data_IF_639348643975
#
_entry.id   IF_639348643975
#
_cell.length_a   1.000
_cell.length_b   1.000
_cell.length_c   1.000
_cell.angle_alpha   90.00
_cell.angle_beta   90.00
_cell.angle_gamma   90.00
#
_symmetry.space_group_name_H-M   'P 1'
#
loop_
_entity.id
_entity.type
_entity.pdbx_description
1 polymer ?
#
# COMPACT_ATOMS: atom_id res chain seq x y z
N UNK A 1 15.35 2.12 15.79
CA UNK A 1 14.72 3.80 14.93
C UNK A 1 14.32 3.28 13.25
N UNK A 2 13.07 3.10 13.22
CA UNK A 2 12.75 2.77 11.56
C UNK A 2 12.57 3.78 10.79
N UNK A 3 12.69 4.32 9.54
CA UNK A 3 12.41 5.18 8.57
C UNK A 3 10.98 5.52 8.99
N UNK A 4 9.83 4.70 9.38
CA UNK A 4 8.57 4.97 9.43
C UNK A 4 8.37 5.49 10.63
N UNK A 5 9.38 5.29 11.46
CA UNK A 5 8.94 6.05 12.75
C UNK A 5 9.84 7.40 12.98
N UNK A 6 10.59 7.78 11.99
CA UNK A 6 11.15 9.62 11.69
C UNK A 6 10.00 9.84 10.56
N UNK A 7 8.98 10.05 10.91
CA UNK A 7 7.77 10.78 10.04
C UNK A 7 7.91 10.55 8.88
N UNK A 8 8.35 10.08 7.91
CA UNK A 8 8.25 9.51 6.34
C UNK A 8 6.92 9.73 5.86
N UNK A 9 6.33 8.35 6.79
CA UNK A 9 5.05 7.77 6.06
C UNK A 9 3.87 8.59 5.16
N UNK A 10 3.49 9.43 6.42
CA UNK A 10 2.58 10.33 6.16
C UNK A 10 2.52 11.56 5.07
N UNK A 11 3.90 11.90 4.91
CA UNK A 11 4.20 12.88 3.23
C UNK A 11 3.89 11.65 2.31
N UNK A 12 4.41 10.20 2.29
CA UNK A 12 4.26 9.35 1.48
C UNK A 12 2.87 8.82 1.19
N UNK A 13 2.04 8.88 2.28
CA UNK A 13 0.59 8.57 1.85
C UNK A 13 0.00 9.60 1.02
N UNK A 14 -0.04 11.07 1.17
CA UNK A 14 -0.36 12.35 0.35
C UNK A 14 0.03 12.09 -0.74
N UNK A 15 0.94 11.73 -1.24
CA UNK A 15 1.58 11.48 -2.84
C UNK A 15 0.56 10.52 -3.32
N UNK A 16 0.29 10.01 -2.74
CA UNK A 16 -0.98 8.64 -3.48
C UNK A 16 -2.45 9.33 -3.95
N UNK A 17 -2.68 10.86 -3.85
CA UNK A 17 -4.11 11.35 -4.09
C UNK A 17 -3.23 12.19 -4.96
N UNK A 18 -2.12 12.54 -5.13
CA UNK A 18 -1.73 14.07 -5.78
C UNK A 18 -1.92 13.23 -7.21
N UNK A 19 -2.63 14.69 -8.24
CA UNK A 19 -2.90 15.33 -9.66
C UNK A 19 -2.05 13.94 -10.90
N UNK A 20 -0.88 14.53 -10.19
CA UNK A 20 0.63 13.90 -11.64
C UNK A 20 0.49 11.69 -11.05
N UNK A 21 0.34 11.40 -12.33
CA UNK A 21 0.73 9.77 -11.54
C UNK A 21 2.38 9.25 -11.36
N UNK A 22 3.43 10.24 -11.43
CA UNK A 22 4.40 10.24 -11.26
C UNK A 22 4.72 10.27 -9.81
N UNK A 23 3.75 11.36 -8.94
CA UNK A 23 3.74 11.01 -7.91
C UNK A 23 2.99 10.25 -7.09
N UNK A 24 2.09 9.42 -7.60
CA UNK A 24 1.32 8.90 -6.88
C UNK A 24 1.97 7.06 -7.06
N UNK A 25 2.96 6.92 -8.25
CA UNK A 25 3.66 5.69 -8.19
C UNK A 25 4.82 5.95 -7.04
N UNK A 26 5.44 7.07 -6.89
CA UNK A 26 6.89 7.32 -6.64
C UNK A 26 6.25 6.80 -4.53
N UNK A 27 5.08 7.53 -4.35
CA UNK A 27 4.30 7.66 -3.43
C UNK A 27 4.27 5.87 -2.97
N UNK A 28 3.97 5.15 -4.01
CA UNK A 28 3.25 3.65 -3.93
C UNK A 28 4.53 2.95 -3.65
N UNK A 29 5.50 3.25 -4.39
CA UNK A 29 6.85 2.36 -4.16
C UNK A 29 7.29 2.78 -3.09
N UNK A 30 7.63 3.88 -2.34
CA UNK A 30 8.03 4.16 -1.28
C UNK A 30 7.42 3.28 -0.44
N UNK A 31 6.36 3.46 -0.52
CA UNK A 31 5.30 2.57 0.82
C UNK A 31 5.73 1.04 0.63
N UNK A 32 5.71 0.36 -0.67
CA UNK A 32 6.12 -0.62 -0.65
C UNK A 32 7.60 -1.27 -0.54
N UNK A 33 8.51 -0.61 -0.44
CA UNK A 33 9.69 -0.23 -0.24
C UNK A 33 9.90 -0.39 1.52
N UNK A 34 9.36 0.54 1.98
CA UNK A 34 9.31 0.07 4.01
C UNK A 34 8.40 -1.00 4.42
N UNK A 35 7.42 -1.75 3.80
CA UNK A 35 6.53 -2.27 3.62
C UNK A 35 7.55 -3.45 3.61
N UNK A 36 8.59 -3.65 2.95
CA UNK A 36 9.57 -5.13 2.27
C UNK A 36 10.12 -5.58 3.90
N UNK A 37 9.52 -7.03 3.93
CA UNK A 37 10.52 -7.48 5.02
C UNK A 37 10.95 -7.42 6.07
N UNK A 38 9.65 -5.79 6.81
CA UNK A 38 9.35 -5.24 7.74
C UNK A 38 8.27 -5.28 8.92
N UNK A 39 7.94 -6.38 9.74
CA UNK A 39 6.11 -6.48 10.57
C UNK A 39 6.23 -4.55 10.84
N UNK A 40 7.12 -4.07 11.99
CA UNK A 40 6.44 -2.55 12.12
C UNK A 40 6.16 -1.96 10.91
N UNK A 41 7.48 -1.65 9.98
CA UNK A 41 6.79 -0.67 9.11
C UNK A 41 5.28 -0.50 8.45
N UNK A 42 5.27 -2.21 8.37
CA UNK A 42 3.77 -2.33 7.85
C UNK A 42 2.92 -1.56 8.50
N UNK A 43 2.98 -2.05 10.09
CA UNK A 43 2.09 -1.33 11.02
C UNK A 43 1.81 -0.41 10.73
N UNK A 44 3.16 0.43 10.66
CA UNK A 44 3.47 2.20 10.72
C UNK A 44 2.29 2.44 8.93
N UNK A 45 2.62 1.86 8.28
CA UNK A 45 2.09 2.14 6.96
C UNK A 45 0.58 2.07 7.07
N UNK A 46 -0.43 1.21 7.35
CA UNK A 46 -1.11 1.15 7.83
C UNK A 46 -2.30 2.19 8.78
N UNK A 47 -1.40 2.09 9.85
CA UNK A 47 -2.08 3.04 10.99
C UNK A 47 -1.77 4.74 9.91
N UNK A 48 -0.42 5.21 9.37
CA UNK A 48 -0.70 6.16 8.65
C UNK A 48 -1.89 6.54 7.99
N UNK A 49 -2.46 5.42 7.50
CA UNK A 49 -3.85 5.39 6.93
C UNK A 49 -3.91 5.00 5.28
N UNK A 50 -2.64 4.14 5.06
CA UNK A 50 -2.27 4.30 3.24
C UNK A 50 -2.86 3.23 2.31
N UNK A 51 -4.10 2.13 3.38
CA UNK A 51 -4.09 1.25 3.09
C UNK A 51 -6.00 1.64 1.98
N UNK A 52 -6.52 2.61 2.02
CA UNK A 52 -7.50 2.99 1.51
C UNK A 52 -7.03 3.73 -0.14
N UNK A 53 -6.48 4.75 0.39
CA UNK A 53 -5.71 5.60 -0.76
C UNK A 53 -4.88 4.11 -1.80
N UNK A 54 -4.50 3.48 -1.18
CA UNK A 54 -3.92 2.11 -2.16
C UNK A 54 -4.71 1.34 -2.84
N UNK A 55 -5.63 1.14 -2.15
CA UNK A 55 -7.02 0.21 -2.71
C UNK A 55 -7.45 0.97 -3.66
N UNK A 56 -8.08 2.49 -3.58
CA UNK A 56 -8.10 3.38 -4.97
C UNK A 56 -7.71 3.45 -6.01
N UNK A 57 -5.96 2.98 -6.18
CA UNK A 57 -5.23 2.90 -7.18
C UNK A 57 -4.98 1.67 -7.50
N UNK A 58 -5.38 0.73 -7.20
CA UNK A 58 -5.74 -0.50 -8.14
C UNK A 58 -6.92 -0.22 -9.40
N UNK A 59 -7.36 0.95 -9.31
CA UNK A 59 -8.44 1.34 -10.54
C UNK A 59 -7.66 2.71 -10.99
N UNK A 60 -6.50 2.86 -10.67
CA UNK A 60 -5.44 4.22 -11.49
C UNK A 60 -5.43 3.56 -13.01
N UNK A 61 -5.65 4.81 -13.89
CA UNK A 61 -5.86 4.75 -15.57
C UNK A 61 -4.05 4.09 -15.81
N UNK A 62 -3.28 4.61 -15.26
CA UNK A 62 -1.74 4.05 -15.07
C UNK A 62 -1.36 2.65 -15.16
N UNK A 63 -1.30 1.66 -15.61
CA UNK A 63 -1.03 0.87 -15.47
C UNK A 63 0.53 0.43 -13.86
N UNK A 64 1.43 1.29 -14.46
CA UNK A 64 2.49 1.18 -13.17
C UNK A 64 2.29 1.42 -11.95
N UNK A 65 1.29 2.52 -11.83
CA UNK A 65 0.52 3.27 -10.23
C UNK A 65 -0.03 1.67 -9.98
N UNK A 66 -1.27 1.11 -10.61
CA UNK A 66 -1.87 0.01 -10.21
C UNK A 66 -0.82 -1.48 -9.70
N UNK A 67 0.09 -1.48 -10.34
CA UNK A 67 1.10 -2.89 -9.93
C UNK A 67 2.10 -1.97 -8.71
N UNK A 68 2.44 -0.80 -8.62
CA UNK A 68 3.24 -0.62 -7.44
C UNK A 68 2.22 -0.52 -6.37
N UNK A 69 0.75 -0.25 -6.22
CA UNK A 69 -0.65 -0.49 -4.74
C UNK A 69 -0.77 -1.55 -4.90
N UNK A 70 -0.49 -2.60 -6.05
CA UNK A 70 -1.16 -3.97 -5.46
C UNK A 70 0.07 -4.58 -5.28
N UNK A 71 1.10 -4.53 -5.11
CA UNK A 71 2.26 -5.01 -4.43
C UNK A 71 3.39 -4.34 -3.14
N UNK A 72 2.77 -2.86 -2.97
CA UNK A 72 2.50 -2.75 -1.59
C UNK A 72 1.41 -3.42 -0.73
N UNK A 73 0.23 -3.48 -1.12
CA UNK A 73 -0.68 -4.14 -0.51
C UNK A 73 -0.34 -5.72 -0.18
N UNK A 74 0.32 -6.35 -1.05
CA UNK A 74 0.81 -7.73 -0.43
C UNK A 74 2.36 -7.45 -0.14
N UNK A 75 2.97 -6.66 0.22
CA UNK A 75 3.58 -6.47 1.33
C UNK A 75 3.37 -6.46 2.87
N UNK A 76 2.24 -5.71 2.92
CA UNK A 76 1.45 -5.26 4.09
C UNK A 76 0.49 -6.20 4.85
N UNK A 77 0.48 -7.78 3.85
CA UNK A 77 -0.10 -8.76 4.49
C UNK A 77 1.17 -9.95 4.57
N UNK A 78 2.41 -9.67 4.50
CA UNK A 78 2.80 -10.53 3.74
C UNK A 78 3.79 -11.72 5.11
N UNK A 79 3.50 -10.55 6.57
CA UNK A 79 3.50 -11.00 7.72
C UNK A 79 2.31 -11.59 8.58
N UNK A 80 2.14 -12.55 9.13
CA UNK A 80 0.78 -12.81 9.43
C UNK A 80 0.88 -13.41 11.16
N UNK A 81 1.53 -12.10 11.99
CA UNK A 81 1.70 -12.22 13.40
C UNK A 81 0.74 -11.30 13.56
N UNK A 82 0.49 -11.91 15.34
CA UNK A 82 -0.74 -10.82 15.76
C UNK A 82 -0.76 -9.04 15.25
N UNK A 83 0.75 -8.77 15.41
CA UNK A 83 1.01 -7.45 15.09
C UNK A 83 0.14 -6.63 13.51
N UNK A 84 0.70 -7.48 12.62
CA UNK A 84 -0.40 -7.25 11.16
C UNK A 84 -1.79 -7.72 10.83
N UNK A 85 -2.56 -8.81 11.87
CA UNK A 85 -3.79 -9.30 11.76
C UNK A 85 -4.65 -8.17 11.14
N UNK A 86 -4.47 -6.88 11.87
CA UNK A 86 -5.31 -6.38 11.88
C UNK A 86 -5.25 -5.65 10.09
N UNK A 87 -4.24 -5.74 9.47
CA UNK A 87 -4.10 -4.97 7.85
C UNK A 87 -4.60 -5.93 7.25
N UNK A 88 -4.67 -7.22 6.91
CA UNK A 88 -5.51 -8.11 6.34
C UNK A 88 -7.20 -8.22 6.60
N UNK A 89 -7.58 -7.66 7.70
CA UNK A 89 -8.75 -7.28 7.98
C UNK A 89 -9.14 -5.90 7.11
N UNK A 90 -8.36 -4.87 7.26
CA UNK A 90 -8.37 -3.90 6.41
C UNK A 90 -8.48 -3.87 5.24
N UNK A 91 -7.41 -4.09 4.97
CA UNK A 91 -7.52 -4.55 3.19
C UNK A 91 -8.77 -5.41 2.29
N UNK A 92 -9.24 -6.47 3.55
CA UNK A 92 -10.45 -6.77 2.78
C UNK A 92 -11.37 -6.12 2.85
N UNK A 93 -12.11 -5.35 3.98
CA UNK A 93 -12.95 -4.29 4.08
C UNK A 93 -13.19 -2.90 2.98
N UNK A 94 -11.54 -2.73 2.53
CA UNK A 94 -11.51 -1.65 1.93
C UNK A 94 -11.72 -2.23 0.43
N UNK A 95 -12.14 -3.22 0.20
CA UNK A 95 -12.52 -4.01 -1.21
C UNK A 95 -11.57 -4.61 -2.08
N UNK A 96 -10.27 -4.85 -1.70
CA UNK A 96 -8.84 -4.95 -2.46
C UNK A 96 -9.04 -6.41 -3.25
N UNK A 97 -9.58 -7.38 -2.63
CA UNK A 97 -10.38 -8.96 -3.20
C UNK A 97 -10.57 -9.04 -4.55
N UNK A 98 -11.43 -8.21 -4.85
CA UNK A 98 -12.46 -7.35 -6.04
C UNK A 98 -11.65 -6.83 -7.09
N UNK A 99 -10.78 -6.30 -6.90
CA UNK A 99 -9.65 -6.12 -8.13
C UNK A 99 -8.53 -6.45 -8.02
N UNK A 100 -7.54 -6.80 -7.01
CA UNK A 100 -6.86 -7.81 -7.45
C UNK A 100 -6.87 -9.32 -8.01
N UNK A 101 -8.15 -10.15 -8.60
CA UNK A 101 -8.21 -11.21 -8.82
C UNK A 101 -8.41 -10.61 -10.49
N UNK A 102 -9.13 -9.31 -10.43
CA UNK A 102 -8.91 -8.83 -11.99
C UNK A 102 -7.60 -8.14 -12.94
N UNK A 103 -6.87 -7.82 -11.92
CA UNK A 103 -5.35 -7.29 -12.28
C UNK A 103 -4.61 -9.32 -12.67
N UNK A 104 -4.72 -9.55 -12.12
CA UNK A 104 -4.31 -11.08 -12.56
C UNK A 104 -4.11 -11.73 -13.91
N UNK A 105 -5.82 -10.82 -14.07
CA UNK A 105 -6.22 -11.67 -15.48
C UNK A 105 -5.85 -10.97 -16.80
N UNK A 106 -5.15 -9.53 -16.43
CA UNK A 106 -4.70 -8.92 -17.38
C UNK A 106 -3.40 -8.86 -18.23
N UNK A 107 -2.99 -10.04 -17.76
CA UNK A 107 -1.42 -10.27 -18.32
C UNK A 107 -1.63 -10.54 -19.76
#
# INVERSE_FOLDING_TARGET
MTIAQAGAVPPLVRLLERPLAELREAGASALRMLATNNADNQVAVAHAGAIRPMVQLLYDETPSVREEAAAALGNLVFYNDETNAGNQAAIAEAGALQRLGVLLQDK
#
